data_IF_727289521959
#
_entry.id   IF_727289521959
#
_cell.length_a   1.000
_cell.length_b   1.000
_cell.length_c   1.000
_cell.angle_alpha   90.00
_cell.angle_beta   90.00
_cell.angle_gamma   90.00
#
_symmetry.space_group_name_H-M   'P 1'
#
loop_
_entity.id
_entity.type
_entity.pdbx_description
1 polymer ?
#
# COMPACT_ATOMS: atom_id res chain seq x y z
N UNK A 1 20.11 21.03 41.00
CA UNK A 1 19.89 19.83 40.82
C UNK A 1 17.95 20.06 39.80
N UNK A 2 18.10 19.93 39.00
CA UNK A 2 17.14 19.93 37.89
C UNK A 2 16.08 19.59 38.55
N UNK A 3 14.51 20.54 39.21
CA UNK A 3 13.21 19.94 39.19
C UNK A 3 12.64 20.39 38.28
N UNK A 4 13.19 21.08 37.12
CA UNK A 4 12.53 21.65 36.16
C UNK A 4 11.84 20.55 35.03
N UNK A 5 12.37 19.29 35.02
CA UNK A 5 12.43 18.26 33.78
C UNK A 5 10.42 17.64 34.18
N UNK A 6 9.59 17.86 35.51
CA UNK A 6 8.72 17.45 35.77
C UNK A 6 7.23 18.15 35.35
N UNK A 7 7.16 19.29 34.95
CA UNK A 7 6.48 20.12 34.42
C UNK A 7 6.32 19.68 32.34
N UNK A 8 7.17 19.34 31.76
CA UNK A 8 7.31 18.55 30.50
C UNK A 8 6.52 17.18 30.97
N UNK A 9 4.71 17.05 30.23
CA UNK A 9 3.93 16.17 30.59
C UNK A 9 4.62 15.42 29.43
N UNK A 10 4.44 13.81 29.87
CA UNK A 10 4.99 12.94 28.69
C UNK A 10 3.88 13.15 27.63
N UNK A 11 5.16 13.56 26.29
CA UNK A 11 4.05 13.74 25.02
C UNK A 11 3.37 12.31 24.78
N UNK A 12 1.87 12.16 24.21
CA UNK A 12 1.22 10.94 24.23
C UNK A 12 1.41 10.64 22.54
N UNK A 13 1.65 9.61 22.49
CA UNK A 13 2.57 8.52 20.72
C UNK A 13 1.25 9.12 20.08
N UNK A 14 1.74 9.98 19.09
CA UNK A 14 0.66 10.38 18.06
C UNK A 14 -0.02 9.62 17.05
N UNK A 15 -1.33 8.83 17.40
CA UNK A 15 -1.51 8.18 16.89
C UNK A 15 -1.25 8.24 15.29
N UNK A 16 -0.55 7.09 13.92
CA UNK A 16 -0.26 7.30 13.33
C UNK A 16 -1.26 6.31 12.16
N UNK A 17 -2.38 6.36 12.33
CA UNK A 17 -3.56 6.04 11.64
C UNK A 17 -3.25 4.06 11.41
N UNK A 18 -3.12 4.24 10.13
CA UNK A 18 -3.04 2.53 9.12
C UNK A 18 -1.37 2.27 9.59
N UNK A 19 -1.01 3.14 10.21
CA UNK A 19 0.90 2.61 10.29
C UNK A 19 0.82 2.51 11.77
N UNK A 20 1.29 1.54 12.20
CA UNK A 20 1.70 1.11 13.67
C UNK A 20 3.52 1.27 13.43
N UNK A 21 4.07 1.78 14.44
CA UNK A 21 5.51 1.58 14.46
C UNK A 21 5.83 -0.24 14.32
N UNK A 22 6.07 -0.68 13.53
CA UNK A 22 6.52 -2.24 13.51
C UNK A 22 8.16 -2.51 13.99
N UNK A 23 8.39 -3.22 14.57
CA UNK A 23 9.93 -3.15 15.13
C UNK A 23 10.46 -4.80 14.19
N UNK A 24 9.57 -5.68 13.71
CA UNK A 24 9.91 -6.61 12.90
C UNK A 24 9.85 -6.58 11.67
N UNK A 25 11.53 -6.86 11.14
CA UNK A 25 12.19 -6.67 9.70
C UNK A 25 11.23 -6.91 8.88
N UNK A 26 10.46 -8.29 8.95
CA UNK A 26 9.82 -9.14 8.41
C UNK A 26 8.56 -8.66 8.18
N UNK A 27 7.95 -8.14 9.03
CA UNK A 27 6.92 -7.56 8.77
C UNK A 27 6.60 -6.22 7.86
N UNK A 28 7.87 -5.12 8.22
CA UNK A 28 8.22 -3.78 8.12
C UNK A 28 8.40 -4.17 6.37
N UNK A 29 9.11 -5.01 5.78
CA UNK A 29 9.81 -5.40 4.50
C UNK A 29 8.15 -5.81 3.67
N UNK A 30 7.87 -6.75 3.88
CA UNK A 30 6.10 -7.39 3.49
C UNK A 30 5.51 -6.46 3.16
N UNK A 31 5.32 -5.06 4.05
CA UNK A 31 4.19 -4.05 4.38
C UNK A 31 5.14 -3.22 2.99
N UNK A 32 6.06 -2.55 2.76
CA UNK A 32 6.57 -2.47 1.92
C UNK A 32 6.19 -2.83 0.37
N UNK A 33 6.50 -4.13 0.40
CA UNK A 33 6.21 -4.93 -0.90
C UNK A 33 5.02 -4.74 -1.11
N UNK A 34 4.02 -5.44 -0.18
CA UNK A 34 2.40 -5.33 -0.73
C UNK A 34 2.49 -3.51 -1.31
N UNK A 35 2.90 -2.80 -0.48
CA UNK A 35 2.56 -1.62 -0.64
C UNK A 35 2.90 -0.73 -1.86
N UNK A 36 3.78 -1.35 -2.80
CA UNK A 36 4.17 -1.32 -3.72
C UNK A 36 3.08 -2.14 -5.23
N UNK A 37 2.87 -3.44 -4.34
CA UNK A 37 1.82 -3.76 -5.38
C UNK A 37 0.66 -3.73 -5.65
N UNK A 38 0.02 -2.61 -4.27
CA UNK A 38 -1.20 -1.74 -5.01
C UNK A 38 -1.26 -0.71 -5.32
N UNK A 39 -0.17 -0.19 -5.90
CA UNK A 39 -0.04 0.93 -7.08
C UNK A 39 0.39 0.35 -8.11
N UNK A 40 -0.07 -0.42 -8.78
CA UNK A 40 0.11 -1.19 -9.74
C UNK A 40 -1.43 -0.76 -10.74
N UNK A 41 -1.26 0.71 -11.27
CA UNK A 41 -2.23 1.12 -12.08
C UNK A 41 -3.68 1.22 -11.88
N UNK A 42 -5.32 1.77 -12.51
CA UNK A 42 -6.19 1.68 -12.38
C UNK A 42 -6.45 -0.26 -12.48
N UNK A 43 -7.09 -1.00 -11.67
CA UNK A 43 -7.18 -2.49 -11.49
C UNK A 43 -8.11 -2.71 -12.77
N UNK A 44 -9.20 -1.69 -13.28
CA UNK A 44 -9.55 -1.72 -14.60
C UNK A 44 -8.85 -1.83 -15.80
N UNK A 45 -7.21 -1.50 -16.32
CA UNK A 45 -6.64 -1.73 -17.05
C UNK A 45 -6.31 -2.74 -17.59
N UNK A 46 -6.26 -3.34 -16.18
CA UNK A 46 -5.65 -4.82 -16.73
C UNK A 46 -6.97 -6.03 -17.49
N UNK A 47 -8.29 -5.76 -16.65
CA UNK A 47 -9.43 -6.37 -17.19
C UNK A 47 -10.08 -5.65 -18.54
N UNK A 48 -10.13 -4.31 -19.29
CA UNK A 48 -9.88 -3.75 -20.26
C UNK A 48 -9.13 -4.45 -21.63
N UNK A 49 -7.81 -4.47 -20.98
CA UNK A 49 -6.88 -5.38 -22.09
C UNK A 49 -7.38 -6.72 -22.45
N UNK A 50 -7.53 -7.33 -21.37
CA UNK A 50 -8.20 -8.67 -21.69
C UNK A 50 -8.95 -8.95 -22.35
N UNK A 51 -10.08 -7.83 -22.30
CA UNK A 51 -11.42 -7.69 -23.05
C UNK A 51 -11.47 -7.54 -24.61
N UNK A 52 -10.75 -6.96 -24.70
CA UNK A 52 -9.92 -6.17 -26.13
C UNK A 52 -9.18 -6.94 -26.85
N UNK A 53 -8.29 -7.99 -26.43
CA UNK A 53 -7.55 -8.90 -26.63
C UNK A 53 -8.62 -10.08 -27.14
N UNK A 54 -9.72 -10.55 -26.08
CA UNK A 54 -10.75 -11.33 -26.88
C UNK A 54 -11.19 -10.99 -28.15
N UNK A 55 -11.95 -9.50 -27.98
CA UNK A 55 -12.57 -9.63 -29.41
C UNK A 55 -11.88 -9.21 -30.69
N UNK A 56 -10.44 -9.13 -30.84
CA UNK A 56 -10.21 -9.06 -31.78
C UNK A 56 -9.96 -10.47 -32.18
N UNK A 57 -9.40 -11.60 -31.02
CA UNK A 57 -9.02 -13.08 -31.45
C UNK A 57 -10.81 -13.46 -32.52
N UNK A 58 -11.97 -13.27 -31.92
CA UNK A 58 -13.16 -12.98 -32.07
C UNK A 58 -13.24 -12.95 -33.47
N UNK A 59 -12.61 -11.71 -34.05
CA UNK A 59 -12.48 -11.19 -35.20
C UNK A 59 -12.18 -11.72 -36.20
N UNK A 60 -10.73 -11.92 -36.15
CA UNK A 60 -10.25 -12.70 -36.97
C UNK A 60 -10.48 -14.59 -36.68
N UNK A 61 -11.07 -15.08 -36.07
CA UNK A 61 -11.67 -16.66 -36.16
C UNK A 61 -13.02 -16.69 -37.12
N UNK A 62 -13.83 -15.30 -37.77
CA UNK A 62 -14.51 -15.43 -38.22
C UNK A 62 -14.38 -14.94 -40.02
N UNK A 63 -13.37 -14.57 -40.16
CA UNK A 63 -12.49 -13.83 -41.33
C UNK A 63 -12.10 -15.04 -41.64
#
# INVERSE_FOLDING_TARGET
MSVINRFFGKELPKPMGRWSIENCSKKINNKIDLSNEDHCGPCGQYAISKIKSKDVLVLEKNK
#
